data_IF_281248959785
#
_entry.id   IF_281248959785
#
_cell.length_a   1.000
_cell.length_b   1.000
_cell.length_c   1.000
_cell.angle_alpha   90.00
_cell.angle_beta   90.00
_cell.angle_gamma   90.00
#
_symmetry.space_group_name_H-M   'P 1'
#
loop_
_entity.id
_entity.type
_entity.pdbx_description
1 polymer ?
#
# COMPACT_ATOMS: atom_id res chain seq x y z
N UNK A 1 -1.57 25.08 20.62
CA UNK A 1 -2.04 23.92 19.55
C UNK A 1 -1.50 22.65 20.09
N UNK A 2 -2.34 21.90 20.02
CA UNK A 2 -2.27 20.66 20.71
C UNK A 2 -1.92 19.79 19.27
N UNK A 3 -1.11 19.58 18.52
CA UNK A 3 -1.25 18.66 17.82
C UNK A 3 -0.87 16.95 18.80
N UNK A 4 -1.77 16.31 19.15
CA UNK A 4 -1.69 15.71 20.22
C UNK A 4 -2.14 14.21 19.33
N UNK A 5 -1.03 13.22 18.88
CA UNK A 5 -0.91 11.96 18.47
C UNK A 5 -1.74 11.02 17.69
N UNK A 6 -1.55 11.18 15.91
CA UNK A 6 -1.36 9.81 15.99
C UNK A 6 -0.73 8.89 15.18
N UNK A 7 0.19 8.76 16.19
CA UNK A 7 1.70 7.65 16.17
C UNK A 7 1.10 6.96 17.21
N UNK A 8 0.46 6.28 17.97
CA UNK A 8 0.01 5.06 18.66
C UNK A 8 -0.42 4.17 18.33
N UNK A 9 -1.47 4.02 16.76
CA UNK A 9 -1.12 2.71 16.56
C UNK A 9 0.07 2.22 15.63
N UNK A 10 0.61 0.83 16.04
CA UNK A 10 1.58 0.51 15.69
C UNK A 10 2.19 0.68 14.33
N UNK A 11 3.54 1.60 14.08
CA UNK A 11 4.31 1.89 12.88
C UNK A 11 4.33 0.63 11.91
N UNK A 12 3.46 0.58 11.11
CA UNK A 12 3.54 0.07 9.85
C UNK A 12 4.93 -0.15 9.02
N UNK A 13 5.15 -1.61 8.99
CA UNK A 13 6.61 -1.84 7.86
C UNK A 13 6.61 -3.03 6.92
N UNK A 14 7.45 -2.55 6.14
CA UNK A 14 7.52 -3.40 4.96
C UNK A 14 7.21 -5.03 5.49
N UNK A 15 6.49 -5.42 4.41
CA UNK A 15 5.85 -6.85 4.29
C UNK A 15 4.36 -6.79 5.32
N UNK A 16 3.91 -5.77 6.06
CA UNK A 16 2.60 -5.47 6.51
C UNK A 16 1.80 -5.79 5.17
N UNK A 17 0.34 -5.89 5.84
CA UNK A 17 -0.75 -5.94 4.68
C UNK A 17 -1.26 -5.08 5.15
N UNK A 18 -2.09 -3.85 4.41
CA UNK A 18 -2.21 -2.79 4.95
C UNK A 18 -4.27 -2.54 4.35
N UNK A 19 -5.09 -1.94 4.86
CA UNK A 19 -5.99 -1.47 4.33
C UNK A 19 -5.47 -0.15 3.79
N UNK A 20 -5.88 0.24 2.42
CA UNK A 20 -5.69 1.59 2.14
C UNK A 20 -6.62 2.21 1.10
N UNK A 21 -6.64 3.53 0.97
CA UNK A 21 -7.73 4.20 0.14
C UNK A 21 -7.16 3.99 -0.94
N UNK A 22 -7.82 3.75 -1.97
CA UNK A 22 -8.04 3.71 -3.62
C UNK A 22 -7.60 5.23 -4.10
N UNK A 23 -6.37 5.27 -4.81
CA UNK A 23 -5.88 6.46 -5.10
C UNK A 23 -7.15 6.88 -6.49
N UNK A 24 -7.59 5.97 -7.30
CA UNK A 24 -8.00 5.65 -8.30
C UNK A 24 -9.59 6.02 -8.25
N UNK A 25 -10.51 5.46 -7.29
CA UNK A 25 -11.40 5.56 -6.40
C UNK A 25 -11.62 5.79 -5.10
N UNK A 26 -11.79 7.32 -4.52
CA UNK A 26 -11.65 7.61 -3.23
C UNK A 26 -12.65 6.72 -2.40
N UNK A 27 -13.57 6.67 -2.75
CA UNK A 27 -14.89 6.26 -2.62
C UNK A 27 -14.74 4.25 -1.89
N UNK A 28 -13.58 3.62 -2.58
CA UNK A 28 -13.20 2.24 -1.84
C UNK A 28 -11.72 2.43 -1.39
N UNK A 29 -11.85 1.38 -0.71
CA UNK A 29 -10.65 0.64 0.01
C UNK A 29 -10.21 -0.73 -0.83
N UNK A 30 -8.46 -0.63 -0.53
CA UNK A 30 -8.06 -2.04 -1.06
C UNK A 30 -6.74 -2.75 0.12
N UNK A 31 -6.62 -4.14 -0.23
CA UNK A 31 -5.67 -4.89 0.69
C UNK A 31 -4.72 -4.79 -0.26
N UNK A 32 -3.49 -3.91 0.66
CA UNK A 32 -2.25 -4.35 -0.29
C UNK A 32 -1.36 -4.39 0.86
N UNK A 33 -0.05 -5.33 0.37
CA UNK A 33 1.25 -5.78 0.79
C UNK A 33 2.30 -4.34 0.65
N UNK A 34 2.46 -3.68 1.80
CA UNK A 34 3.45 -3.07 2.29
C UNK A 34 4.60 -3.50 1.25
N UNK A 35 5.37 -3.03 -0.02
CA UNK A 35 6.98 -3.37 -0.79
C UNK A 35 7.78 -2.30 -0.20
N UNK A 36 8.00 -1.18 -0.23
CA UNK A 36 8.38 -0.45 0.46
C UNK A 36 7.87 1.27 1.10
N UNK A 37 8.89 1.39 1.43
CA UNK A 37 8.71 3.31 1.85
C UNK A 37 9.86 3.77 1.46
N UNK A 38 9.65 5.09 2.03
CA UNK A 38 10.45 6.49 1.27
C UNK A 38 12.27 6.21 1.35
N UNK A 39 13.05 6.11 0.57
CA UNK A 39 14.55 5.95 0.37
C UNK A 39 14.81 4.88 -0.10
N UNK A 40 13.91 3.90 -0.48
CA UNK A 40 14.16 2.32 -1.06
C UNK A 40 13.99 2.64 -2.95
N UNK A 41 14.63 1.71 -3.21
CA UNK A 41 14.87 1.65 -4.65
C UNK A 41 13.65 0.84 -5.20
N UNK A 42 13.01 1.08 -6.47
CA UNK A 42 11.93 0.45 -6.79
C UNK A 42 11.93 0.38 -8.14
N UNK A 43 11.29 -0.19 -9.23
CA UNK A 43 11.18 -1.13 -10.55
C UNK A 43 9.89 0.06 -10.62
N UNK A 44 9.91 0.73 -11.38
CA UNK A 44 8.79 1.32 -12.65
C UNK A 44 8.21 0.58 -13.47
N UNK A 45 7.09 0.05 -13.30
CA UNK A 45 6.32 -1.01 -14.23
C UNK A 45 6.17 -0.35 -15.91
N UNK A 46 6.20 0.40 -15.95
CA UNK A 46 5.30 1.00 -17.30
C UNK A 46 7.12 1.06 -18.20
N UNK A 47 8.34 1.53 -17.59
CA UNK A 47 9.39 1.53 -18.42
C UNK A 47 10.66 0.84 -17.61
N UNK A 48 10.44 -0.05 -17.06
CA UNK A 48 11.15 -0.68 -16.13
C UNK A 48 12.70 0.44 -15.98
N UNK A 49 12.45 1.26 -15.61
CA UNK A 49 13.56 2.43 -14.68
C UNK A 49 13.71 2.34 -13.24
N UNK A 50 14.66 2.06 -12.48
CA UNK A 50 14.42 2.07 -11.20
C UNK A 50 14.36 3.85 -10.51
N UNK A 51 13.46 4.05 -9.71
CA UNK A 51 13.44 5.02 -8.84
C UNK A 51 13.54 5.14 -7.68
N UNK A 52 13.52 6.10 -6.53
CA UNK A 52 13.64 5.96 -5.33
C UNK A 52 12.59 6.76 -4.84
N UNK A 53 11.47 5.84 -4.23
CA UNK A 53 10.95 6.12 -3.28
C UNK A 53 10.75 7.26 -2.73
N UNK A 54 9.90 8.91 -2.15
CA UNK A 54 10.29 9.86 -1.89
C UNK A 54 9.59 9.47 -0.37
N UNK A 55 10.39 10.34 0.57
CA UNK A 55 9.80 10.38 1.92
C UNK A 55 8.28 10.56 2.03
N UNK A 56 8.19 9.84 3.22
CA UNK A 56 6.45 9.90 3.17
C UNK A 56 5.57 9.33 1.96
N UNK A 57 6.47 8.72 1.24
CA UNK A 57 5.69 8.21 0.11
C UNK A 57 5.97 6.05 0.27
N UNK A 58 4.70 5.41 -0.27
CA UNK A 58 4.85 4.06 -0.10
C UNK A 58 4.41 3.08 -1.17
N UNK A 59 6.06 2.04 -1.44
CA UNK A 59 5.30 1.22 -2.56
C UNK A 59 4.02 -0.09 -1.88
N UNK A 60 2.83 -0.08 -2.65
CA UNK A 60 2.18 -1.45 -2.32
C UNK A 60 1.67 -1.94 -3.49
N UNK A 61 1.70 -3.64 -3.07
CA UNK A 61 1.81 -5.01 -4.25
C UNK A 61 0.76 -5.42 -3.85
N UNK A 62 -0.42 -6.09 -4.96
CA UNK A 62 -0.91 -7.37 -4.70
C UNK A 62 -0.11 -8.54 -4.51
N UNK A 63 -0.45 -9.21 -3.40
CA UNK A 63 0.34 -10.49 -3.22
C UNK A 63 -0.01 -11.90 -4.73
N UNK A 64 -1.15 -11.61 -5.09
CA UNK A 64 -1.31 -12.27 -6.47
C UNK A 64 -0.78 -11.94 -7.49
N UNK A 65 0.73 -13.06 -7.92
CA UNK A 65 1.67 -12.42 -8.57
C UNK A 65 0.71 -13.10 -10.07
N UNK A 66 0.11 -13.38 -10.60
CA UNK A 66 -0.50 -13.74 -11.40
C UNK A 66 -1.37 -13.18 -12.09
N UNK A 67 -1.45 -11.16 -11.37
CA UNK A 67 -2.56 -10.35 -11.57
C UNK A 67 -1.62 -9.18 -12.63
N UNK A 68 -1.96 -9.44 -13.51
CA UNK A 68 -2.13 -7.80 -14.44
C UNK A 68 -1.63 -6.53 -13.46
N UNK A 69 -0.25 -5.15 -13.83
CA UNK A 69 -1.02 -4.37 -12.97
C UNK A 69 -2.22 -3.98 -12.57
N UNK A 70 -2.93 -3.80 -14.31
CA UNK A 70 -4.31 -3.16 -13.94
C UNK A 70 -5.80 -3.88 -13.61
N UNK A 71 -5.70 -5.19 -13.20
CA UNK A 71 -6.00 -6.27 -12.15
C UNK A 71 -5.46 -6.04 -11.09
N UNK A 72 -4.59 -6.02 -10.21
CA UNK A 72 -4.45 -5.74 -9.16
C UNK A 72 -4.91 -4.56 -8.64
N UNK A 73 -4.30 -3.55 -9.38
CA UNK A 73 -4.58 -2.41 -9.16
C UNK A 73 -4.42 -1.70 -8.14
N UNK A 74 -2.73 -2.15 -8.34
CA UNK A 74 -1.45 -1.56 -6.80
C UNK A 74 -0.55 -0.60 -7.68
N UNK A 75 0.69 -0.25 -6.83
CA UNK A 75 1.61 0.94 -7.04
C UNK A 75 2.15 0.84 -8.31
N UNK A 76 1.88 -0.53 -9.04
CA UNK A 76 2.60 -0.44 -10.82
C UNK A 76 1.79 -0.08 -11.71
N UNK A 77 0.48 0.45 -11.16
CA UNK A 77 -0.68 1.16 -11.99
C UNK A 77 -0.53 2.90 -11.80
N UNK A 78 -0.74 3.05 -10.52
CA UNK A 78 -0.83 4.41 -9.98
C UNK A 78 0.49 4.86 -9.17
N UNK A 79 1.37 4.35 -8.98
CA UNK A 79 2.91 4.57 -8.57
C UNK A 79 2.96 4.54 -6.97
N UNK A 80 3.94 5.66 -6.78
CA UNK A 80 3.85 5.34 -5.12
C UNK A 80 2.98 6.25 -4.86
N UNK A 81 2.07 6.36 -3.13
CA UNK A 81 1.12 7.40 -3.14
C UNK A 81 1.90 7.68 -1.14
N UNK A 82 0.91 8.19 -0.63
CA UNK A 82 1.51 8.71 0.61
C UNK A 82 1.02 7.95 1.91
N UNK A 83 1.53 7.40 2.64
CA UNK A 83 1.96 6.91 3.56
C UNK A 83 0.64 7.08 4.65
N UNK A 84 -0.27 8.47 3.88
CA UNK A 84 -1.45 8.85 4.64
C UNK A 84 -2.67 8.32 4.44
N UNK A 85 -2.72 7.59 2.71
CA UNK A 85 -3.65 6.73 2.18
C UNK A 85 -3.66 5.49 2.77
N UNK A 86 -2.99 5.32 3.61
CA UNK A 86 -3.15 3.53 4.91
C UNK A 86 -4.09 3.77 5.85
N UNK A 87 -5.10 3.16 6.23
CA UNK A 87 -5.83 3.67 7.37
C UNK A 87 -5.30 2.32 8.29
N UNK A 88 -4.73 1.67 8.25
CA UNK A 88 -3.99 1.09 8.88
C UNK A 88 -4.08 -0.64 8.72
N UNK A 89 -2.97 -1.72 9.59
CA UNK A 89 -2.60 -2.72 9.41
C UNK A 89 -3.67 -3.83 9.33
N UNK A 90 -4.28 -4.87 8.73
CA UNK A 90 -4.60 -6.35 8.49
C UNK A 90 -4.08 -7.10 9.27
N UNK A 91 -4.55 -7.57 10.51
CA UNK A 91 -3.91 -8.56 11.56
C UNK A 91 -4.68 -10.00 11.38
N UNK A 92 -5.81 -9.96 10.82
CA UNK A 92 -6.33 -11.44 10.69
C UNK A 92 -6.97 -11.55 9.51
N UNK A 93 -7.54 -12.11 8.61
CA UNK A 93 -8.80 -12.44 7.42
C UNK A 93 -9.30 -13.61 7.92
N UNK A 94 -10.70 -13.02 8.95
CA UNK A 94 -12.15 -14.24 8.63
C UNK A 94 -12.32 -15.11 7.81
N UNK A 95 -12.72 -16.09 7.45
CA UNK A 95 -13.76 -16.35 6.16
C UNK A 95 -14.48 -17.98 6.86
N UNK A 96 -15.59 -17.58 7.04
CA UNK A 96 -16.66 -18.67 6.96
C UNK A 96 -16.64 -19.46 5.81
N UNK A 97 -16.49 -21.24 5.81
CA UNK A 97 -16.58 -22.00 4.53
C UNK A 97 -18.15 -22.57 4.81
N UNK A 98 -18.91 -21.54 5.16
CA UNK A 98 -20.20 -22.04 4.68
C UNK A 98 -20.87 -21.27 4.27
N UNK A 99 -21.49 -21.10 2.93
CA UNK A 99 -22.12 -20.30 1.93
C UNK A 99 -22.15 -21.06 1.12
#
# INVERSE_FOLDING_TARGET
MAFRSRWLLGQVSVGDVVLVWSPLNPASCLVRRLAALGGQETVSAKDNQTFVIRDGQCWLLADNQNLEPEEANDSRTWGPISMNNIMGRVIYRFHNVHD
#
